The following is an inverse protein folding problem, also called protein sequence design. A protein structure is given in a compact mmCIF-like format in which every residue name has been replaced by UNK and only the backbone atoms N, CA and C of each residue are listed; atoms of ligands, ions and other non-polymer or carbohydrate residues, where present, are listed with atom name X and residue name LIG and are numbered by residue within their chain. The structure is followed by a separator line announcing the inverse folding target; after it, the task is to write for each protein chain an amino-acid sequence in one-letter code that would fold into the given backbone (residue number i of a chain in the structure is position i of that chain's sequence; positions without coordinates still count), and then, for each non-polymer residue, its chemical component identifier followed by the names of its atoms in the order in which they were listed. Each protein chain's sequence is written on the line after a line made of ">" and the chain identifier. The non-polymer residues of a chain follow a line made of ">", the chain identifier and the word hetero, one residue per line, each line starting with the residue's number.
data_IF_816791773830
#
_entry.id   IF_816791773830
#
_cell.length_a   1.000
_cell.length_b   1.000
_cell.length_c   1.000
_cell.angle_alpha   90.00
_cell.angle_beta   90.00
_cell.angle_gamma   90.00
#
_symmetry.space_group_name_H-M   'P 1'
#
loop_
_entity.id
_entity.type
_entity.pdbx_description
1 polymer ?
#
# COMPACT_ATOMS: atom_id res chain seq x y z
N UNK A 1 -30.26 2.89 -19.55
CA UNK A 1 -29.80 1.83 -19.23
C UNK A 1 -29.16 1.77 -17.97
N UNK A 2 -29.84 1.04 -17.51
CA UNK A 2 -29.05 0.37 -15.94
C UNK A 2 -27.76 -0.44 -16.31
N UNK A 3 -26.16 -0.20 -16.09
CA UNK A 3 -25.06 -1.03 -15.87
C UNK A 3 -25.24 -1.54 -14.87
N UNK A 4 -25.72 -3.16 -14.87
CA UNK A 4 -25.71 -3.80 -13.89
C UNK A 4 -24.19 -4.24 -13.19
N UNK A 5 -24.23 -3.54 -11.99
CA UNK A 5 -22.59 -4.02 -11.28
C UNK A 5 -22.29 -5.39 -11.42
N UNK A 6 -21.79 -5.96 -11.87
CA UNK A 6 -21.31 -7.28 -11.77
C UNK A 6 -21.15 -7.21 -10.19
N UNK A 7 -21.71 -8.14 -9.72
CA UNK A 7 -21.09 -8.99 -7.80
C UNK A 7 -20.29 -9.72 -8.44
N UNK A 8 -19.07 -9.83 -8.46
CA UNK A 8 -18.56 -10.59 -8.01
C UNK A 8 -17.36 -10.73 -7.03
N UNK A 9 -17.24 -11.89 -6.55
CA UNK A 9 -16.35 -12.37 -5.40
C UNK A 9 -15.41 -11.33 -5.10
N UNK A 10 -15.51 -11.36 -3.54
CA UNK A 10 -14.55 -10.02 -3.12
C UNK A 10 -13.53 -10.07 -3.24
N UNK A 11 -12.40 -9.20 -3.76
CA UNK A 11 -11.65 -9.36 -4.28
C UNK A 11 -10.43 -9.72 -2.50
N UNK A 12 -9.76 -10.69 -3.15
CA UNK A 12 -8.56 -10.81 -2.07
C UNK A 12 -7.48 -10.28 -2.31
N UNK A 13 -7.11 -9.67 -1.01
CA UNK A 13 -6.04 -8.97 -1.35
C UNK A 13 -4.48 -9.63 -0.23
N UNK A 14 -3.39 -9.43 0.11
CA UNK A 14 -1.82 -9.61 1.07
C UNK A 14 -1.63 -8.62 1.34
N UNK A 15 -1.35 -8.24 2.48
CA UNK A 15 -0.07 -8.12 3.21
C UNK A 15 1.20 -8.80 3.78
N UNK A 16 2.17 -8.26 4.23
CA UNK A 16 3.38 -8.71 5.04
C UNK A 16 2.36 -8.94 6.33
N UNK A 17 2.79 -10.15 6.76
CA UNK A 17 2.94 -10.45 8.31
C UNK A 17 3.64 -10.10 9.31
N UNK A 18 4.20 -9.29 8.79
CA UNK A 18 4.78 -8.27 10.10
C UNK A 18 4.16 -6.71 10.26
N UNK A 19 3.89 -6.72 11.42
CA UNK A 19 3.20 -5.13 11.31
C UNK A 19 3.87 -4.14 11.30
N UNK A 20 3.33 -3.11 10.54
CA UNK A 20 3.63 -1.87 9.95
C UNK A 20 3.12 -0.55 10.14
N UNK A 21 2.74 -0.27 11.43
CA UNK A 21 1.70 1.08 11.79
C UNK A 21 2.72 2.07 11.07
N UNK A 22 1.74 3.10 10.48
CA UNK A 22 0.50 3.16 10.57
C UNK A 22 -0.35 2.35 9.45
N UNK A 23 0.51 1.75 8.46
CA UNK A 23 0.14 1.38 7.34
C UNK A 23 -0.97 -0.13 7.11
N UNK A 24 -0.23 -1.19 7.43
CA UNK A 24 -0.91 -2.21 8.20
C UNK A 24 -0.54 -3.04 9.41
N UNK A 25 -1.64 -3.00 10.58
CA UNK A 25 -1.57 -3.73 11.62
C UNK A 25 -2.76 -4.26 12.17
N UNK A 26 -2.46 -5.25 13.04
CA UNK A 26 -3.12 -6.12 13.97
C UNK A 26 -3.86 -4.93 15.28
N UNK A 27 -4.92 -4.45 14.94
CA UNK A 27 -5.83 -3.71 15.86
C UNK A 27 -6.32 -4.55 17.50
N UNK A 28 -6.58 -4.67 18.43
CA UNK A 28 -7.29 -5.08 19.29
C UNK A 28 -8.56 -4.40 19.64
N UNK A 29 -8.43 -3.34 19.28
CA UNK A 29 -9.72 -2.17 19.27
C UNK A 29 -10.97 -2.53 19.09
N UNK A 30 -11.06 -3.50 18.28
CA UNK A 30 -12.45 -4.25 17.11
C UNK A 30 -13.85 -3.95 17.83
N UNK A 31 -14.60 -3.52 17.39
CA UNK A 31 -15.98 -3.18 18.38
C UNK A 31 -16.93 -3.97 18.87
N UNK A 32 -16.24 -5.50 18.02
CA UNK A 32 -16.67 -6.84 18.88
C UNK A 32 -15.58 -7.54 19.60
N UNK A 33 -14.82 -6.91 19.84
CA UNK A 33 -13.67 -7.32 20.98
C UNK A 33 -12.33 -8.38 20.13
N UNK A 34 -12.33 -8.72 18.94
CA UNK A 34 -11.61 -9.40 18.30
C UNK A 34 -10.57 -8.54 17.78
N UNK A 35 -9.49 -9.37 17.23
CA UNK A 35 -8.07 -8.77 16.68
C UNK A 35 -8.40 -8.04 15.21
N UNK A 36 -8.16 -7.27 14.60
CA UNK A 36 -8.66 -6.93 13.19
C UNK A 36 -7.67 -6.29 12.54
N UNK A 37 -7.18 -6.93 11.39
CA UNK A 37 -6.28 -5.93 10.48
C UNK A 37 -6.61 -4.51 10.29
N UNK A 38 -5.92 -3.44 10.35
CA UNK A 38 -6.41 -2.00 9.94
C UNK A 38 -5.17 -1.49 9.65
N UNK A 39 -5.48 0.03 9.26
CA UNK A 39 -4.85 0.80 9.01
C UNK A 39 -4.45 1.90 7.82
N UNK A 40 -3.82 2.81 7.41
CA UNK A 40 -3.77 3.41 6.38
C UNK A 40 -4.27 2.72 4.79
N UNK A 41 -2.95 1.37 4.45
CA UNK A 41 -3.21 0.77 3.50
C UNK A 41 -4.54 -0.04 3.57
N UNK A 42 -5.00 -0.63 4.41
CA UNK A 42 -6.25 -1.54 4.35
C UNK A 42 -7.41 -0.39 4.34
N UNK A 43 -7.60 0.87 5.04
CA UNK A 43 -8.69 1.76 4.57
C UNK A 43 -8.39 2.31 3.05
N UNK A 44 -7.58 2.91 2.94
CA UNK A 44 -7.52 3.05 1.67
C UNK A 44 -8.30 2.13 0.24
N UNK A 45 -7.84 0.79 -0.13
CA UNK A 45 -8.65 -0.36 -0.11
C UNK A 45 -9.39 -0.52 -0.55
N UNK A 46 -10.11 -0.35 0.92
CA UNK A 46 -11.84 -0.92 0.99
C UNK A 46 -12.49 1.09 0.81
N UNK A 47 -12.13 1.68 1.19
CA UNK A 47 -12.53 3.17 0.30
C UNK A 47 -12.55 3.09 -0.81
N UNK A 48 -11.54 3.08 -1.78
CA UNK A 48 -11.18 2.62 -3.45
C UNK A 48 -12.47 2.02 -3.61
N UNK A 49 -12.32 0.47 -3.38
CA UNK A 49 -13.12 -0.76 -3.94
C UNK A 49 -14.80 0.02 -3.29
N UNK A 50 -15.00 0.55 -2.28
CA UNK A 50 -16.64 1.32 -1.77
C UNK A 50 -17.02 2.20 -3.02
N UNK A 51 -15.82 2.97 -3.21
CA UNK A 51 -16.13 4.31 -4.12
C UNK A 51 -16.36 3.60 -5.83
N UNK A 52 -15.97 2.29 -6.16
CA UNK A 52 -15.79 1.66 -7.25
C UNK A 52 -17.56 0.98 -7.21
N UNK A 53 -18.43 0.96 -6.37
CA UNK A 53 -19.26 -0.29 -5.81
C UNK A 53 -19.02 -1.03 -5.66
N UNK A 54 -17.95 -1.86 -5.46
CA UNK A 54 -17.41 -3.20 -5.14
C UNK A 54 -17.25 -3.07 -3.41
N UNK A 55 -18.10 -4.87 -3.56
CA UNK A 55 -17.67 -5.78 -2.35
C UNK A 55 -16.38 -5.06 -1.50
N UNK A 56 -15.97 -5.06 -0.60
CA UNK A 56 -14.39 -4.92 0.70
C UNK A 56 -13.68 -5.83 0.12
N UNK A 57 -12.42 -6.01 -0.02
CA UNK A 57 -11.69 -6.99 -0.23
C UNK A 57 -11.33 -7.76 0.57
N UNK A 58 -11.31 -8.77 0.95
CA UNK A 58 -10.56 -9.95 1.71
C UNK A 58 -9.04 -9.65 2.00
N UNK A 59 -8.95 -9.51 2.99
CA UNK A 59 -6.98 -9.00 3.32
C UNK A 59 -6.54 -10.12 4.14
N UNK A 60 -5.66 -10.69 3.66
CA UNK A 60 -4.75 -11.65 4.09
C UNK A 60 -3.49 -11.24 4.60
N UNK A 61 -3.16 -11.69 5.84
CA UNK A 61 -1.52 -11.32 6.36
C UNK A 61 -0.84 -12.77 5.34
N UNK A 62 -0.04 -12.42 5.48
CA UNK A 62 1.36 -13.72 4.66
C UNK A 62 2.63 -13.13 4.88
N UNK A 63 3.11 -14.45 5.09
CA UNK A 63 4.86 -14.31 4.80
C UNK A 63 5.45 -13.22 3.27
N UNK A 64 5.91 -11.91 2.87
CA UNK A 64 5.86 -11.04 2.38
C UNK A 64 5.94 -11.52 0.69
N UNK A 65 7.28 -12.78 0.66
CA UNK A 65 8.03 -13.25 -0.52
C UNK A 65 6.36 -13.79 -0.44
N UNK A 66 5.30 -14.63 -0.25
CA UNK A 66 4.39 -15.53 -0.54
C UNK A 66 3.49 -15.03 -1.00
N UNK A 67 3.12 -13.60 -0.35
CA UNK A 67 2.24 -12.46 -0.74
C UNK A 67 2.44 -12.55 -2.66
N UNK A 68 3.61 -11.87 -2.54
CA UNK A 68 3.77 -11.78 -4.05
C UNK A 68 4.35 -12.46 -4.69
N UNK A 69 4.21 -13.67 -4.57
CA UNK A 69 4.51 -14.79 -5.50
C UNK A 69 2.80 -15.22 -5.75
N UNK A 70 2.04 -15.40 -4.88
CA UNK A 70 0.32 -15.47 -4.65
C UNK A 70 -0.21 -14.60 -5.69
N UNK A 71 0.83 -13.21 -5.53
CA UNK A 71 -0.80 -12.01 -6.57
C UNK A 71 0.28 -12.68 -8.15
N UNK A 72 1.81 -12.33 -8.81
CA UNK A 72 2.39 -13.08 -9.44
C UNK A 72 1.42 -14.08 -10.57
N UNK A 73 1.38 -15.07 -9.79
CA UNK A 73 0.66 -16.49 -10.17
C UNK A 73 -1.01 -15.83 -10.15
N UNK A 74 -1.64 -15.18 -9.76
CA UNK A 74 -3.03 -15.07 -9.79
C UNK A 74 -3.53 -15.76 -8.51
N UNK A 75 -3.49 -16.23 -7.74
CA UNK A 75 -4.26 -16.85 -6.49
C UNK A 75 -4.00 -15.87 -5.83
N UNK A 76 -4.32 -14.52 -5.74
CA UNK A 76 -4.28 -13.69 -4.85
C UNK A 76 -4.53 -12.21 -5.75
N UNK A 77 -5.67 -11.52 -5.98
CA UNK A 77 -5.96 -10.29 -6.58
C UNK A 77 -4.71 -9.28 -6.48
N UNK A 78 -4.54 -8.74 -5.31
CA UNK A 78 -3.85 -7.59 -4.56
C UNK A 78 -2.76 -7.84 -3.88
N UNK A 79 -1.87 -7.29 -3.94
CA UNK A 79 -0.68 -6.99 -2.76
C UNK A 79 -0.74 -5.40 -2.17
N UNK A 80 -0.51 -5.23 -1.26
CA UNK A 80 -0.69 -4.11 -0.44
C UNK A 80 0.54 -3.44 0.10
N UNK A 81 1.18 -2.18 0.29
CA UNK A 81 2.20 -1.94 0.92
C UNK A 81 3.73 -2.29 0.00
N UNK A 82 3.32 -1.89 -0.94
CA UNK A 82 4.21 -2.60 -2.12
C UNK A 82 5.45 -1.74 -2.32
N UNK A 83 6.50 -1.77 -2.11
CA UNK A 83 7.80 -0.19 -2.32
C UNK A 83 7.54 -0.09 -3.36
N UNK A 84 7.98 0.89 -4.25
CA UNK A 84 8.04 1.15 -5.53
C UNK A 84 8.93 0.45 -6.32
N UNK A 85 10.28 0.33 -5.24
CA UNK A 85 11.70 -0.26 -6.05
C UNK A 85 11.57 -2.07 -6.47
N UNK A 86 10.85 -2.15 -5.37
CA UNK A 86 9.93 -3.84 -5.83
C UNK A 86 9.07 -4.10 -6.96
N UNK A 87 8.44 -3.49 -7.22
CA UNK A 87 7.59 -3.14 -8.59
C UNK A 87 8.25 -3.54 -10.38
N UNK A 88 7.95 -5.21 -10.12
CA UNK A 88 8.03 -5.24 -11.77
C UNK A 88 7.02 -5.16 -12.73
N UNK A 89 6.77 -4.24 -13.42
CA UNK A 89 5.95 -4.03 -14.16
C UNK A 89 5.53 -5.24 -15.12
N UNK A 90 6.45 -5.73 -16.10
CA UNK A 90 6.21 -7.25 -16.64
C UNK A 90 5.45 -8.31 -15.60
N UNK A 91 5.36 -8.27 -14.56
CA UNK A 91 4.99 -9.52 -13.31
C UNK A 91 3.60 -8.65 -12.45
N UNK A 92 3.03 -7.04 -12.45
CA UNK A 92 2.27 -6.42 -11.77
C UNK A 92 1.70 -5.53 -12.65
N UNK A 93 0.83 -4.53 -12.40
CA UNK A 93 0.58 -3.16 -12.17
C UNK A 93 0.15 -2.92 -11.02
N UNK A 94 0.92 -1.38 -11.12
CA UNK A 94 0.83 -0.55 -9.67
C UNK A 94 -0.66 0.41 -9.71
N UNK A 95 -1.28 0.47 -8.81
CA UNK A 95 -2.08 1.91 -8.61
C UNK A 95 -1.08 2.82 -8.81
N UNK A 96 -1.55 4.45 -8.65
CA UNK A 96 -1.20 5.27 -7.93
C UNK A 96 -0.42 4.92 -6.51
N UNK A 97 0.24 5.81 -6.17
CA UNK A 97 0.99 5.67 -5.07
C UNK A 97 0.35 6.72 -3.84
N UNK A 98 -0.17 5.61 -2.86
CA UNK A 98 -1.33 6.47 -1.71
C UNK A 98 -0.72 6.71 -0.49
N UNK A 99 0.55 6.97 -0.19
CA UNK A 99 1.65 7.33 0.63
C UNK A 99 3.75 7.44 0.21
N UNK A 100 4.06 8.39 0.48
CA UNK A 100 5.48 8.77 0.33
C UNK A 100 5.84 8.66 1.71
N UNK A 101 7.17 7.45 1.83
CA UNK A 101 7.97 7.35 2.65
C UNK A 101 9.52 7.97 2.66
N UNK A 102 9.61 8.32 3.89
CA UNK A 102 10.81 8.64 4.48
C UNK A 102 11.40 7.83 5.37
N UNK A 103 13.25 7.92 5.11
CA UNK A 103 13.61 7.31 6.10
C UNK A 103 13.99 8.24 7.28
N UNK A 104 13.46 7.76 8.79
CA UNK A 104 14.53 8.72 9.75
C UNK A 104 15.44 7.68 10.77
N UNK A 105 16.36 8.62 11.50
CA UNK A 105 17.24 8.14 12.15
C UNK A 105 16.69 8.01 13.85
N UNK A 106 16.70 6.84 14.50
CA UNK A 106 15.99 6.92 16.14
C UNK A 106 17.19 6.61 16.59
N UNK A 107 17.39 7.32 18.02
CA UNK A 107 18.55 7.52 18.65
C UNK A 107 17.80 7.35 20.20
N UNK A 108 18.96 6.65 20.95
CA UNK A 108 18.46 7.00 22.42
C UNK A 108 18.56 8.12 23.13
N UNK A 109 17.88 9.36 23.53
CA UNK A 109 17.70 10.15 24.51
C UNK A 109 18.58 9.58 25.71
N UNK A 110 18.62 9.01 26.54
CA UNK A 110 18.98 8.23 27.25
C UNK A 110 20.34 8.12 27.38
N UNK A 111 21.42 7.58 26.34
CA UNK A 111 22.47 7.27 25.57
C UNK A 111 23.15 8.94 25.07
N UNK A 112 22.06 9.33 24.41
CA UNK A 112 22.69 10.70 24.10
C UNK A 112 21.81 12.08 24.37
N UNK A 113 22.26 12.44 25.63
CA UNK A 113 21.25 13.62 26.16
C UNK A 113 21.29 15.02 25.25
N UNK A 114 22.40 15.21 25.15
CA UNK A 114 22.50 16.27 23.94
C UNK A 114 22.59 16.07 21.78
N UNK A 115 21.80 15.04 21.95
CA UNK A 115 21.93 13.95 20.41
C UNK A 115 22.85 13.08 20.07
N UNK A 116 22.66 12.49 19.41
CA UNK A 116 23.44 11.49 18.77
C UNK A 116 25.08 12.15 17.89
N UNK A 117 26.12 11.57 17.43
CA UNK A 117 26.56 12.54 16.80
C UNK A 117 26.51 11.92 15.60
N UNK A 118 25.11 11.99 14.89
CA UNK A 118 25.35 11.48 13.40
C UNK A 118 25.97 12.24 12.19
N UNK A 119 26.60 11.48 11.47
CA UNK A 119 27.54 11.97 10.53
C UNK A 119 27.00 11.69 9.46
N UNK A 120 25.96 12.62 8.51
CA UNK A 120 25.52 12.63 6.94
C UNK A 120 26.49 11.75 6.27
N UNK A 121 25.80 11.01 6.02
CA UNK A 121 26.82 10.52 4.99
C UNK A 121 26.88 10.75 3.49
N UNK A 122 27.93 11.14 3.00
CA UNK A 122 28.36 11.57 1.91
C UNK A 122 27.67 11.76 0.72
N UNK A 123 26.50 12.56 0.30
CA UNK A 123 26.11 12.36 -0.99
C UNK A 123 26.17 11.86 -2.23
N UNK A 124 27.23 11.67 -2.14
CA UNK A 124 27.82 10.67 -3.15
C UNK A 124 27.93 8.82 -3.01
N UNK A 125 27.44 8.33 -1.56
CA UNK A 125 27.23 7.15 -1.32
C UNK A 125 25.46 7.22 -0.98
N UNK A 126 24.91 7.81 -1.37
CA UNK A 126 23.06 8.22 -1.95
C UNK A 126 23.28 7.27 -3.26
N UNK A 127 23.02 6.03 -3.50
CA UNK A 127 22.09 4.99 -4.05
C UNK A 127 21.22 5.89 -3.90
N UNK A 128 20.82 6.88 -5.30
CA UNK A 128 18.93 7.53 -5.42
C UNK A 128 18.35 6.60 -4.49
N UNK A 129 17.97 7.17 -3.62
CA UNK A 129 17.10 6.03 -2.33
C UNK A 129 15.78 6.67 -3.00
N UNK A 130 15.24 6.09 -3.89
CA UNK A 130 13.89 5.81 -4.56
C UNK A 130 13.04 6.51 -3.69
N UNK A 131 11.92 7.37 -3.80
CA UNK A 131 10.78 7.80 -3.53
C UNK A 131 10.23 6.50 -2.97
N UNK A 132 10.02 6.10 -1.98
CA UNK A 132 9.68 4.70 -1.44
C UNK A 132 7.38 5.16 -1.07
N UNK A 133 6.90 4.89 -2.51
CA UNK A 133 5.47 4.78 -2.54
C UNK A 133 4.98 3.64 -2.71
N UNK A 134 3.85 3.94 -1.81
CA UNK A 134 3.32 2.77 -0.82
C UNK A 134 2.19 2.05 -2.01
N UNK A 135 2.03 1.75 -3.03
CA UNK A 135 1.31 1.52 -4.22
C UNK A 135 -0.08 0.23 -4.16
N UNK A 136 -0.82 -0.23 -3.85
CA UNK A 136 -1.72 -1.52 -4.34
C UNK A 136 -1.44 -1.96 -5.82
N UNK A 137 -1.31 -3.38 -5.58
CA UNK A 137 -0.95 -4.06 -7.28
C UNK A 137 -2.11 -4.85 -7.65
N UNK A 138 -2.13 -5.18 -9.09
CA UNK A 138 -3.20 -5.47 -9.65
C UNK A 138 -2.57 -6.32 -11.33
N UNK A 139 -3.54 -7.14 -11.30
CA UNK A 139 -2.96 -7.69 -12.22
C UNK A 139 -3.59 -6.81 -13.64
N UNK A 140 -2.84 -6.54 -14.94
CA UNK A 140 -2.91 -6.58 -15.99
C UNK A 140 -4.26 -6.70 -16.87
N UNK A 141 -5.71 -7.18 -16.08
CA UNK A 141 -6.53 -7.50 -17.14
C UNK A 141 -8.15 -7.70 -16.10
N UNK A 142 -8.00 -7.23 -14.75
CA UNK A 142 -8.98 -7.20 -14.19
C UNK A 142 -9.62 -6.22 -13.67
N UNK A 143 -9.44 -4.74 -13.42
CA UNK A 143 -9.39 -3.47 -13.26
C UNK A 143 -10.05 -2.71 -14.44
N UNK A 144 -11.09 -2.48 -15.06
CA UNK A 144 -11.29 -1.37 -15.84
C UNK A 144 -10.49 0.10 -15.61
N UNK A 145 -9.30 0.42 -16.38
CA UNK A 145 -9.21 2.00 -16.35
C UNK A 145 -10.31 2.87 -16.49
N UNK A 146 -10.95 3.17 -14.95
CA UNK A 146 -11.72 4.26 -14.61
C UNK A 146 -10.94 5.44 -15.54
N UNK A 147 -10.36 6.20 -15.81
CA UNK A 147 -9.71 7.54 -15.99
C UNK A 147 -9.53 8.49 -15.13
N UNK A 148 -9.07 8.17 -13.68
CA UNK A 148 -8.64 9.00 -12.79
C UNK A 148 -7.49 10.23 -13.70
N UNK A 149 -8.34 11.23 -14.61
CA UNK A 149 -7.73 12.70 -15.36
C UNK A 149 -8.69 13.32 -14.20
N UNK A 150 -8.17 13.45 -12.87
CA UNK A 150 -7.45 15.03 -12.81
C UNK A 150 -7.48 16.35 -13.69
N UNK A 151 -8.43 16.72 -14.51
CA UNK A 151 -8.35 17.77 -15.20
C UNK A 151 -7.43 18.80 -14.32
N UNK A 152 -6.49 19.33 -15.08
CA UNK A 152 -5.52 20.86 -14.13
C UNK A 152 -6.67 21.70 -15.34
N UNK A 153 -7.41 22.11 -14.04
CA UNK A 153 -8.22 23.19 -14.55
C UNK A 153 -7.03 24.72 -13.77
N UNK A 154 -6.31 24.86 -14.68
CA UNK A 154 -5.71 26.44 -14.60
C UNK A 154 -6.84 27.55 -14.20
N UNK A 155 -6.79 28.21 -13.41
CA UNK A 155 -7.64 29.30 -12.94
C UNK A 155 -6.41 30.01 -12.49
N UNK A 156 -6.27 31.08 -13.00
CA UNK A 156 -5.15 32.37 -13.26
C UNK A 156 -6.89 33.27 -13.43
N UNK A 157 -7.30 34.39 -12.14
CA UNK A 157 -7.62 35.33 -12.64
C UNK A 157 -7.35 35.81 -10.80
#
# INVERSE_FOLDING_TARGET
>A
MAIGAAQGAPLRACASDVDFPPYVFTSSSGFAGGAQDTGLAVNVLQRALRRAGREPAIVQRLPWRRCREMVAHGQIDIAIDVPTRELDEKRFLASDAYAEVHHVYFYSSRKYPDGAPLRAPPISAAIPCADYSAAAWTRSASIPRARMSAQRTSAAR
#
